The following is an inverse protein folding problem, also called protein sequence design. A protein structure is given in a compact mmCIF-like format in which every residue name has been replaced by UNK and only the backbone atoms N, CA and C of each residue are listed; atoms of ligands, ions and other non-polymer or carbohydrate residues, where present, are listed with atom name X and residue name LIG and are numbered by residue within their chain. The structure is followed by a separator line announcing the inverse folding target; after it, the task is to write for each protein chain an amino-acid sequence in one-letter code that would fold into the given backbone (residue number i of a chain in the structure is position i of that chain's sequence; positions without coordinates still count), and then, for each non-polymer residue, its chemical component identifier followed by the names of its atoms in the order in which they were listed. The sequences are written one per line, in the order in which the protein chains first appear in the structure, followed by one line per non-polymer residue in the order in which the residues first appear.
data_IF_702278111109
#
_entry.id   IF_702278111109
#
_cell.length_a   1.000
_cell.length_b   1.000
_cell.length_c   1.000
_cell.angle_alpha   90.00
_cell.angle_beta   90.00
_cell.angle_gamma   90.00
#
_symmetry.space_group_name_H-M   'P 1'
#
loop_
_entity.id
_entity.type
_entity.pdbx_description
1 polymer ?
#
# COMPACT_ATOMS: atom_id res chain seq x y z
N UNK A 1 -28.69 -13.87 -2.61
CA UNK A 1 -28.01 -13.66 -3.17
C UNK A 1 -26.58 -13.23 -2.67
N UNK A 2 -26.70 -13.09 -1.48
CA UNK A 2 -25.11 -12.86 -1.24
C UNK A 2 -24.06 -13.78 -1.45
N UNK A 3 -24.44 -15.14 -2.08
CA UNK A 3 -23.55 -16.21 -2.32
C UNK A 3 -22.59 -15.85 -3.44
N UNK A 4 -22.91 -14.99 -4.41
CA UNK A 4 -22.19 -14.18 -5.50
C UNK A 4 -21.02 -13.35 -4.95
N UNK A 5 -21.79 -12.55 -3.97
CA UNK A 5 -20.46 -11.82 -3.86
C UNK A 5 -19.52 -12.25 -2.63
N UNK A 6 -19.91 -13.18 -1.90
CA UNK A 6 -18.74 -13.35 -1.58
C UNK A 6 -17.66 -14.34 -2.14
N UNK A 7 -18.21 -15.31 -3.12
CA UNK A 7 -17.67 -15.92 -3.93
C UNK A 7 -16.49 -14.79 -4.72
N UNK A 8 -17.25 -13.76 -5.05
CA UNK A 8 -15.82 -12.83 -5.55
C UNK A 8 -14.56 -12.79 -4.71
N UNK A 9 -15.76 -11.99 -3.43
CA UNK A 9 -14.48 -12.00 -1.93
C UNK A 9 -13.68 -12.57 -1.76
N UNK A 10 -13.56 -14.08 -1.71
CA UNK A 10 -13.22 -15.00 -1.35
C UNK A 10 -12.35 -15.51 -2.71
N UNK A 11 -12.22 -15.63 -3.95
CA UNK A 11 -11.70 -15.51 -5.15
C UNK A 11 -10.50 -14.72 -4.82
N UNK A 12 -10.74 -13.33 -4.81
CA UNK A 12 -10.16 -12.30 -4.61
C UNK A 12 -9.03 -11.95 -3.40
N UNK A 13 -9.27 -12.91 -2.36
CA UNK A 13 -8.50 -13.17 -1.37
C UNK A 13 -7.68 -13.91 -1.56
N UNK A 14 -7.54 -15.26 -2.13
CA UNK A 14 -7.27 -16.49 -2.37
C UNK A 14 -6.19 -15.96 -3.39
N UNK A 15 -6.37 -15.44 -3.93
CA UNK A 15 -5.21 -14.58 -5.18
C UNK A 15 -4.10 -13.93 -4.54
N UNK A 16 -4.80 -13.02 -3.77
CA UNK A 16 -3.61 -12.45 -2.72
C UNK A 16 -2.59 -13.15 -2.13
N UNK A 17 -3.34 -14.15 -1.26
CA UNK A 17 -2.62 -15.14 -0.64
C UNK A 17 -1.72 -16.23 -1.44
N UNK A 18 -2.04 -16.34 -2.59
CA UNK A 18 -1.17 -17.14 -3.10
C UNK A 18 -0.04 -16.58 -3.79
N UNK A 19 -0.48 -15.17 -4.05
CA UNK A 19 0.99 -14.49 -4.13
C UNK A 19 1.73 -14.33 -3.39
N UNK A 20 1.81 -14.84 -1.90
CA UNK A 20 2.63 -14.15 -0.93
C UNK A 20 3.41 -15.64 -0.92
N UNK A 21 3.31 -16.58 -1.03
CA UNK A 21 4.18 -17.80 -0.52
C UNK A 21 5.34 -17.64 -2.40
N UNK A 22 4.91 -17.49 -2.87
CA UNK A 22 5.82 -16.92 -4.43
C UNK A 22 6.69 -15.88 -3.70
N UNK A 23 5.95 -14.79 -3.40
CA UNK A 23 7.42 -13.62 -3.17
C UNK A 23 8.05 -14.07 -1.56
N UNK A 24 7.77 -14.77 -1.08
CA UNK A 24 8.30 -15.48 0.50
C UNK A 24 9.82 -16.31 -0.41
N UNK A 25 9.27 -17.53 -1.30
CA UNK A 25 10.66 -18.28 -2.02
C UNK A 25 11.19 -17.23 -2.41
N UNK A 26 10.82 -16.52 -3.46
CA UNK A 26 11.49 -15.51 -4.09
C UNK A 26 13.03 -14.68 -3.11
N UNK A 27 12.00 -14.12 -2.38
CA UNK A 27 12.83 -13.15 -0.82
C UNK A 27 14.04 -13.81 -0.61
N UNK A 28 14.12 -15.21 -0.26
CA UNK A 28 14.89 -15.88 0.17
C UNK A 28 16.31 -15.78 -0.68
N UNK A 29 16.37 -15.49 -2.17
CA UNK A 29 17.15 -15.04 -2.67
C UNK A 29 17.49 -13.50 -2.89
N UNK A 30 17.04 -12.67 -2.02
CA UNK A 30 17.50 -11.10 -1.86
C UNK A 30 16.93 -10.75 -3.12
N UNK A 31 15.42 -10.46 -3.49
CA UNK A 31 14.69 -9.70 -3.92
C UNK A 31 14.56 -8.44 -4.19
N UNK A 32 14.67 -8.08 -5.21
CA UNK A 32 14.94 -6.18 -5.30
C UNK A 32 13.03 -5.59 -5.33
N UNK A 33 12.96 -5.07 -3.99
CA UNK A 33 12.19 -4.59 -4.34
C UNK A 33 11.57 -2.86 -3.39
N UNK A 34 11.12 -2.04 -4.68
CA UNK A 34 11.47 -1.25 -5.05
C UNK A 34 9.17 -0.48 -5.20
N UNK A 35 9.38 0.74 -5.28
CA UNK A 35 8.39 1.29 -5.18
C UNK A 35 8.49 2.73 -6.04
N UNK A 36 7.17 3.11 -6.81
CA UNK A 36 7.29 4.19 -7.68
C UNK A 36 5.82 4.86 -7.60
N UNK A 37 5.85 6.39 -7.16
CA UNK A 37 4.68 7.37 -6.65
C UNK A 37 4.20 7.80 -8.20
N UNK A 38 3.15 7.81 -8.58
CA UNK A 38 2.21 8.78 -10.07
C UNK A 38 1.63 9.49 -9.72
N UNK A 39 2.05 10.14 -10.43
CA UNK A 39 0.74 11.34 -9.97
C UNK A 39 -0.43 11.10 -11.22
N UNK A 40 -1.93 11.41 -10.29
CA UNK A 40 -3.54 11.24 -10.94
C UNK A 40 -3.82 12.65 -11.17
N UNK A 41 -5.37 13.01 -11.33
CA UNK A 41 -5.93 13.83 -11.71
C UNK A 41 -6.24 14.04 -10.22
N UNK A 42 -6.62 13.37 -9.29
CA UNK A 42 -7.08 13.89 -7.90
C UNK A 42 -5.93 13.54 -6.94
N UNK A 43 -4.74 13.48 -7.65
CA UNK A 43 -3.55 13.12 -6.03
C UNK A 43 -2.72 12.08 -6.08
N UNK A 44 -2.35 11.34 -5.58
CA UNK A 44 -0.96 10.14 -5.85
C UNK A 44 -1.52 9.30 -5.88
N UNK A 45 -0.54 7.82 -5.95
CA UNK A 45 -0.87 6.78 -6.18
C UNK A 45 0.79 5.77 -6.03
N UNK A 46 1.08 4.51 -5.94
CA UNK A 46 1.97 4.44 -5.97
C UNK A 46 1.80 2.49 -6.69
N UNK A 47 3.28 2.27 -6.94
CA UNK A 47 3.41 1.20 -7.64
C UNK A 47 4.60 0.15 -6.69
N UNK A 48 4.22 -1.00 -6.39
CA UNK A 48 5.00 -1.75 -5.99
C UNK A 48 5.91 -2.30 -6.80
N UNK A 49 7.04 -2.70 -6.91
CA UNK A 49 7.73 -2.89 -8.01
C UNK A 49 9.02 -4.68 -7.63
N UNK A 50 8.68 -5.76 -7.97
CA UNK A 50 9.54 -6.39 -6.96
C UNK A 50 10.56 -7.56 -8.28
N UNK A 51 11.51 -6.92 -8.60
CA UNK A 51 12.33 -7.51 -9.81
C UNK A 51 12.00 -7.22 -11.01
N UNK A 52 11.68 -5.81 -10.95
CA UNK A 52 11.28 -4.90 -12.38
C UNK A 52 10.41 -5.35 -12.82
N UNK A 53 9.39 -6.67 -11.80
CA UNK A 53 7.70 -6.50 -12.32
C UNK A 53 6.82 -6.19 -11.49
N UNK A 54 5.54 -5.36 -11.69
CA UNK A 54 4.83 -4.45 -11.53
C UNK A 54 4.28 -5.90 -10.39
N UNK A 55 4.09 -5.54 -9.03
CA UNK A 55 3.41 -6.59 -8.38
C UNK A 55 2.05 -5.58 -7.92
N UNK A 56 2.07 -4.84 -7.29
CA UNK A 56 1.27 -3.71 -6.88
C UNK A 56 0.57 -2.84 -7.57
N UNK A 57 -0.52 -1.99 -8.18
CA UNK A 57 -0.70 -0.82 -8.74
C UNK A 57 -2.21 -0.31 -7.80
N UNK A 58 -1.40 0.90 -7.04
CA UNK A 58 -2.48 0.98 -5.91
C UNK A 58 -3.29 2.69 -6.78
N UNK A 59 -4.04 2.88 -6.73
CA UNK A 59 -4.67 4.47 -7.00
C UNK A 59 -4.95 4.89 -6.48
N UNK A 60 -5.80 4.41 -4.82
CA UNK A 60 -6.60 4.72 -4.40
C UNK A 60 -5.96 4.64 -3.27
N UNK A 61 -6.48 5.43 -1.84
CA UNK A 61 -6.21 5.28 -0.69
C UNK A 61 -6.65 3.74 -0.11
N UNK A 62 -6.22 2.92 0.26
CA UNK A 62 -7.04 1.57 0.97
C UNK A 62 -7.18 1.79 2.06
N UNK A 63 -8.21 0.63 2.04
CA UNK A 63 -8.76 0.91 3.70
C UNK A 63 -9.95 1.58 3.93
N UNK A 64 -10.18 2.85 3.07
CA UNK A 64 -11.11 3.49 2.91
C UNK A 64 -12.29 3.23 2.14
N UNK A 65 -13.42 3.72 2.60
CA UNK A 65 -14.78 3.50 1.45
C UNK A 65 -15.07 4.03 0.11
N UNK A 66 -14.32 5.57 0.29
CA UNK A 66 -14.44 6.08 -1.14
C UNK A 66 -13.09 6.09 -1.89
N UNK A 67 -13.37 6.03 -3.38
CA UNK A 67 -12.19 5.76 -4.14
C UNK A 67 -11.54 7.67 -4.06
N UNK A 68 -11.01 7.75 -3.54
CA UNK A 68 -9.48 8.84 -3.05
C UNK A 68 -8.27 8.76 -2.62
N UNK A 69 -7.64 9.61 -3.79
CA UNK A 69 -6.39 9.49 -4.00
C UNK A 69 -5.42 10.12 -3.00
N UNK A 70 -4.42 9.67 -2.57
CA UNK A 70 -3.24 10.45 -1.55
C UNK A 70 -3.21 11.96 -1.73
N UNK A 71 -3.32 12.79 -1.29
CA UNK A 71 -3.54 13.93 -1.16
C UNK A 71 -1.44 14.70 -1.48
N UNK A 72 -0.65 14.05 -1.34
CA UNK A 72 0.79 14.18 -1.91
C UNK A 72 1.66 12.88 -1.92
N UNK A 73 2.24 13.37 -2.63
CA UNK A 73 3.36 11.89 -3.07
C UNK A 73 3.91 11.86 -2.26
N UNK A 74 4.26 12.54 -1.10
CA UNK A 74 4.86 11.64 0.27
C UNK A 74 4.27 11.37 1.31
N UNK A 75 2.77 11.15 1.27
CA UNK A 75 1.96 10.39 1.71
C UNK A 75 1.91 9.04 0.77
N UNK A 76 2.19 9.12 -0.06
CA UNK A 76 1.76 7.59 -1.24
C UNK A 76 3.51 7.36 -0.73
N UNK A 77 4.43 7.90 -1.34
CA UNK A 77 5.48 7.63 -0.63
C UNK A 77 5.48 6.37 0.68
N UNK A 78 5.39 7.12 1.92
CA UNK A 78 5.00 6.57 3.03
C UNK A 78 4.19 5.33 3.39
N UNK A 79 3.13 5.06 2.35
CA UNK A 79 1.75 3.83 2.28
C UNK A 79 3.37 2.98 1.55
N UNK A 80 3.39 3.20 0.53
CA UNK A 80 4.23 2.39 0.10
C UNK A 80 5.78 1.61 0.18
N UNK A 81 6.08 2.58 1.38
CA UNK A 81 7.65 1.93 2.03
C UNK A 81 6.81 1.37 3.12
N UNK A 82 5.68 1.72 3.72
CA UNK A 82 4.92 0.57 4.90
C UNK A 82 4.95 -0.91 4.32
N UNK A 83 4.43 -0.97 3.09
CA UNK A 83 4.26 -1.85 2.19
C UNK A 83 5.31 -2.82 1.93
N UNK A 84 6.41 -2.31 1.64
CA UNK A 84 7.67 -3.22 1.37
C UNK A 84 7.51 -3.17 2.52
N UNK A 85 8.03 -2.80 3.95
CA UNK A 85 8.29 -3.52 5.02
C UNK A 85 7.17 -4.78 5.55
N UNK A 86 6.62 -4.58 5.01
CA UNK A 86 5.38 -5.45 5.38
C UNK A 86 6.38 -7.15 4.79
N UNK A 87 6.06 -6.60 3.13
CA UNK A 87 6.92 -7.90 2.40
C UNK A 87 7.70 -8.53 2.84
N UNK A 88 9.01 -7.32 2.99
CA UNK A 88 9.71 -7.72 3.95
C UNK A 88 10.28 -8.79 5.15
N UNK A 89 9.22 -8.42 5.79
CA UNK A 89 8.62 -9.17 6.72
C UNK A 89 7.99 -10.05 7.02
N UNK A 90 7.55 -10.67 5.63
CA UNK A 90 6.67 -11.90 5.48
C UNK A 90 5.27 -11.60 6.10
N UNK A 91 4.99 -10.51 6.30
CA UNK A 91 3.47 -10.27 6.35
C UNK A 91 2.55 -9.66 5.22
N UNK A 92 1.65 -9.70 5.55
CA UNK A 92 0.70 -8.97 4.20
C UNK A 92 1.14 -7.91 3.87
N UNK A 93 0.74 -7.55 2.25
CA UNK A 93 1.29 -6.24 2.18
C UNK A 93 -0.41 -5.31 1.65
N UNK A 94 -0.69 -5.11 3.27
CA UNK A 94 -2.07 -4.37 2.73
C UNK A 94 -1.82 -3.46 4.47
N UNK A 95 -2.59 -2.16 3.99
CA UNK A 95 -2.53 -0.94 4.77
C UNK A 95 -4.15 -1.39 5.88
N UNK A 96 -4.14 -1.29 7.07
CA UNK A 96 -5.13 -1.05 7.56
C UNK A 96 -5.84 0.26 7.60
N UNK A 97 -6.76 0.62 8.09
CA UNK A 97 -7.35 1.83 8.39
C UNK A 97 -6.93 3.20 9.31
N UNK A 98 -5.88 2.53 10.38
CA UNK A 98 -5.06 2.95 11.33
C UNK A 98 -4.29 3.51 10.66
N UNK A 99 -3.78 2.74 9.70
CA UNK A 99 -2.18 2.92 8.95
C UNK A 99 -2.57 4.02 8.26
N UNK A 100 -3.47 4.03 7.75
CA UNK A 100 -3.76 5.02 6.45
C UNK A 100 -4.21 6.19 6.77
N UNK A 101 -4.56 6.46 8.28
CA UNK A 101 -4.75 7.39 9.13
C UNK A 101 -3.49 8.29 9.44
N UNK A 102 -3.02 7.42 10.20
CA UNK A 102 -1.39 7.65 10.55
C UNK A 102 -0.32 8.76 9.16
N UNK A 103 -0.39 7.56 8.49
CA UNK A 103 0.34 8.17 6.59
C UNK A 103 -0.56 10.05 6.72
N UNK A 104 -2.28 9.83 6.54
CA UNK A 104 -2.49 11.02 5.76
C UNK A 104 -1.90 12.01 7.61
N UNK A 105 -2.50 11.86 8.47
CA UNK A 105 -2.42 12.85 10.11
C UNK A 105 -0.94 13.62 9.77
N UNK A 106 0.08 12.61 9.56
CA UNK A 106 1.72 12.79 9.47
C UNK A 106 2.01 13.49 8.13
N UNK A 107 1.51 13.46 7.29
CA UNK A 107 2.09 14.58 6.43
C UNK A 107 1.25 15.60 6.70
N UNK A 108 0.39 15.87 7.28
CA UNK A 108 -0.41 17.25 7.55
C UNK A 108 0.44 17.90 8.61
N UNK A 109 0.95 16.93 9.71
CA UNK A 109 1.51 17.91 10.90
C UNK A 109 2.88 18.13 10.78
N UNK A 110 3.65 17.35 9.85
CA UNK A 110 4.93 17.86 9.44
C UNK A 110 4.90 19.24 8.97
N UNK A 111 3.75 19.85 8.46
CA UNK A 111 3.33 21.48 8.28
C UNK A 111 3.72 22.16 9.13
N UNK A 112 2.68 21.49 9.92
CA UNK A 112 2.25 22.35 11.21
C UNK A 112 3.01 22.18 12.77
N UNK A 113 3.66 21.68 12.61
CA UNK A 113 4.77 20.96 13.89
C UNK A 113 5.86 21.91 13.68
N UNK A 114 5.91 23.02 13.77
CA UNK A 114 7.15 23.39 14.58
C UNK A 114 7.51 23.57 15.18
N UNK A 115 6.80 23.90 16.13
CA UNK A 115 6.80 24.14 16.89
C UNK A 115 7.06 23.70 18.28
N UNK A 116 6.93 22.80 17.92
CA UNK A 116 6.52 22.29 19.11
C UNK A 116 6.79 22.83 19.56
N UNK A 117 7.42 22.45 20.51
CA UNK A 117 7.58 22.97 21.18
C UNK A 117 8.07 22.76 21.99
N UNK A 118 8.22 22.76 22.10
CA UNK A 118 8.63 23.23 23.00
C UNK A 118 8.76 22.98 23.74
#
# INVERSE_FOLDING_TARGET
MTTKHNWIVIAVSILIAAAIPVLYKAGAKGNEINYKTFNQTGGWGYDIIVNRKLLIHQEYIPAIAQKKEFSTEKQAAQAAQLVISKLKNNKLPTLSLVEVEQICKTGDSVIRQPVAHE
#
